data_IF_762892416952
#
_entry.id   IF_762892416952
#
_cell.length_a   1.000
_cell.length_b   1.000
_cell.length_c   1.000
_cell.angle_alpha   90.00
_cell.angle_beta   90.00
_cell.angle_gamma   90.00
#
_symmetry.space_group_name_H-M   'P 1'
#
loop_
_entity.id
_entity.type
_entity.pdbx_description
1 polymer ?
#
# COMPACT_ATOMS: atom_id res chain seq x y z
N UNK A 1 28.74 1.22 38.03
CA UNK A 1 29.24 1.14 36.51
C UNK A 1 28.31 2.48 35.45
N UNK A 2 28.88 3.23 34.93
CA UNK A 2 28.41 4.20 34.29
C UNK A 2 27.54 4.05 33.07
N UNK A 3 26.17 3.86 33.28
CA UNK A 3 25.44 3.54 32.18
C UNK A 3 25.77 3.80 30.57
N UNK A 4 25.85 3.35 29.40
CA UNK A 4 26.45 4.42 28.62
C UNK A 4 25.02 4.49 27.48
N UNK A 5 24.99 5.92 27.69
CA UNK A 5 23.66 6.15 26.79
C UNK A 5 23.92 7.14 25.49
N UNK A 6 23.44 6.27 24.33
CA UNK A 6 23.43 6.56 22.92
C UNK A 6 22.52 6.65 22.21
N UNK A 7 22.50 8.04 21.59
CA UNK A 7 21.57 8.81 20.73
C UNK A 7 21.21 7.61 19.68
N UNK A 8 19.83 7.08 19.07
CA UNK A 8 19.70 6.34 18.06
C UNK A 8 20.29 6.92 16.91
N UNK A 9 20.90 6.41 15.74
CA UNK A 9 20.75 6.47 14.96
C UNK A 9 19.29 6.49 13.92
N UNK A 10 19.90 7.40 12.37
CA UNK A 10 18.81 7.52 11.60
C UNK A 10 18.00 6.15 11.89
N UNK A 11 18.55 5.27 11.27
CA UNK A 11 17.60 3.95 10.96
C UNK A 11 17.00 3.58 12.11
N UNK A 12 17.69 3.19 13.47
CA UNK A 12 16.86 3.46 14.49
C UNK A 12 15.74 4.21 15.32
N UNK A 13 15.97 5.23 14.44
CA UNK A 13 14.86 6.86 14.97
C UNK A 13 13.89 6.24 14.07
N UNK A 14 13.97 5.44 12.80
CA UNK A 14 13.05 4.85 12.06
C UNK A 14 12.01 3.52 12.72
N UNK A 15 12.81 2.59 13.22
CA UNK A 15 12.20 1.81 13.65
C UNK A 15 11.71 2.10 15.37
N UNK A 16 12.85 2.83 15.79
CA UNK A 16 11.93 2.85 17.58
C UNK A 16 11.30 4.16 17.75
N UNK A 17 10.72 4.57 16.93
CA UNK A 17 9.26 5.51 16.95
C UNK A 17 8.37 5.30 17.94
N UNK A 18 8.13 6.53 18.78
CA UNK A 18 6.83 6.89 19.42
C UNK A 18 5.38 6.12 19.11
N UNK A 19 5.45 6.60 17.35
CA UNK A 19 4.21 5.59 16.92
C UNK A 19 4.52 3.82 16.76
N UNK A 20 6.14 3.58 16.64
CA UNK A 20 5.94 2.05 16.44
C UNK A 20 5.69 1.62 17.82
N UNK A 21 6.46 2.36 19.01
CA UNK A 21 6.17 1.80 20.43
C UNK A 21 4.82 1.72 21.03
N UNK A 22 3.83 3.06 20.17
CA UNK A 22 2.66 2.70 20.51
C UNK A 22 1.66 1.43 20.03
N UNK A 23 2.55 1.00 18.95
CA UNK A 23 1.64 -0.34 18.12
C UNK A 23 2.33 -1.72 18.77
N UNK A 24 3.23 -1.41 19.52
CA UNK A 24 3.70 -3.11 19.90
C UNK A 24 3.31 -2.61 21.70
N UNK A 25 2.48 -1.71 22.38
CA UNK A 25 2.38 -1.62 23.62
C UNK A 25 1.11 -0.94 23.62
N UNK A 26 0.27 -1.31 23.83
CA UNK A 26 -1.14 -0.89 24.33
C UNK A 26 -1.16 -0.01 25.35
N UNK A 27 -0.42 -0.20 26.64
CA UNK A 27 0.06 0.62 27.87
C UNK A 27 1.13 1.65 27.36
N UNK A 28 1.37 2.46 26.08
CA UNK A 28 1.98 2.80 25.83
C UNK A 28 1.87 4.42 25.77
N UNK A 29 2.00 5.49 27.27
CA UNK A 29 2.06 6.21 27.35
C UNK A 29 2.93 7.14 26.02
N UNK A 30 2.32 7.89 25.23
CA UNK A 30 3.23 8.72 24.20
C UNK A 30 3.02 10.07 24.83
N UNK A 31 2.48 10.51 25.64
CA UNK A 31 2.56 11.85 26.27
C UNK A 31 3.78 11.98 27.22
N UNK A 32 4.31 13.73 27.40
CA UNK A 32 5.80 14.00 28.01
C UNK A 32 6.68 13.49 28.14
N UNK A 33 6.94 12.28 26.86
CA UNK A 33 8.39 11.57 26.33
C UNK A 33 9.55 12.80 25.61
N UNK A 34 10.45 12.85 26.88
CA UNK A 34 11.87 13.56 26.67
C UNK A 34 12.30 13.38 25.65
N UNK A 35 12.79 11.86 25.62
CA UNK A 35 13.82 11.12 24.76
C UNK A 35 12.97 9.67 24.25
N UNK A 36 13.97 9.32 23.42
CA UNK A 36 14.01 7.79 23.12
C UNK A 36 15.46 7.21 22.78
N UNK A 37 16.08 6.95 23.32
CA UNK A 37 17.80 6.25 23.48
C UNK A 37 17.81 4.87 23.81
N UNK A 38 19.29 4.14 23.43
CA UNK A 38 19.86 3.33 23.82
C UNK A 38 20.96 3.28 25.26
N UNK A 39 20.31 2.42 26.22
CA UNK A 39 21.13 2.56 27.15
C UNK A 39 21.53 0.66 27.19
N UNK A 40 22.72 0.75 27.31
CA UNK A 40 23.28 -0.55 27.29
C UNK A 40 22.88 -1.71 26.76
N UNK A 41 22.45 -1.28 25.51
CA UNK A 41 21.82 -1.93 24.01
C UNK A 41 20.15 -2.22 24.30
N UNK A 42 19.70 -1.64 25.61
CA UNK A 42 18.15 -1.82 25.82
C UNK A 42 17.53 -0.25 25.33
N UNK A 43 16.69 -0.42 24.69
CA UNK A 43 15.58 0.29 23.89
C UNK A 43 14.81 0.92 25.43
N UNK A 44 15.40 2.63 25.81
CA UNK A 44 14.16 3.19 27.08
C UNK A 44 13.92 4.33 26.26
N UNK A 45 13.02 4.94 27.19
CA UNK A 45 12.00 5.88 27.09
C UNK A 45 12.11 6.62 28.14
N UNK A 46 12.79 7.82 27.85
CA UNK A 46 12.91 8.94 29.25
C UNK A 46 11.79 10.05 28.96
N UNK A 47 10.61 9.90 30.09
CA UNK A 47 9.73 11.24 29.90
C UNK A 47 10.19 11.76 30.37
N UNK A 48 9.55 13.60 30.72
CA UNK A 48 9.75 14.80 30.96
C UNK A 48 9.58 14.75 32.44
N UNK A 49 9.31 13.80 33.41
CA UNK A 49 9.19 13.77 34.97
C UNK A 49 10.42 13.02 35.52
N UNK A 50 11.41 12.54 34.16
CA UNK A 50 12.67 12.19 35.01
C UNK A 50 12.00 10.24 35.09
N UNK A 51 10.97 9.59 34.63
CA UNK A 51 11.61 8.81 34.59
C UNK A 51 11.65 7.61 33.43
N UNK A 52 11.83 6.73 33.44
CA UNK A 52 12.37 5.53 32.72
C UNK A 52 11.83 4.33 32.44
N UNK A 53 11.15 4.08 31.09
CA UNK A 53 10.69 2.63 31.06
C UNK A 53 11.60 2.32 30.21
N UNK A 54 11.76 1.01 29.71
CA UNK A 54 12.35 -0.34 29.37
C UNK A 54 11.55 -0.82 28.08
N UNK A 55 11.78 -0.89 26.82
CA UNK A 55 10.77 -1.65 26.17
C UNK A 55 11.93 -3.00 25.02
N UNK A 56 11.04 -3.97 25.22
CA UNK A 56 11.11 -5.15 24.40
C UNK A 56 11.22 -4.63 23.00
N UNK A 57 12.96 -4.35 22.04
CA UNK A 57 13.50 -4.35 20.78
C UNK A 57 12.25 -4.69 19.84
N UNK A 58 12.60 -6.16 20.41
CA UNK A 58 11.70 -6.84 19.36
C UNK A 58 10.40 -6.71 18.85
N UNK A 59 9.83 -6.44 19.90
CA UNK A 59 8.56 -6.17 19.44
C UNK A 59 8.41 -4.96 18.84
N UNK A 60 9.17 -3.83 19.27
CA UNK A 60 8.95 -2.83 18.02
C UNK A 60 9.41 -2.96 16.18
N UNK A 61 10.30 -4.21 16.34
CA UNK A 61 10.65 -4.27 15.51
C UNK A 61 9.85 -4.98 14.10
N UNK A 62 9.34 -6.36 15.15
CA UNK A 62 8.00 -6.73 14.42
C UNK A 62 6.68 -6.11 14.15
N UNK A 63 6.69 -4.68 15.26
CA UNK A 63 5.67 -3.99 14.84
C UNK A 63 5.83 -2.78 14.13
N UNK A 64 6.71 -2.55 13.62
CA UNK A 64 7.71 -1.62 12.41
C UNK A 64 7.59 -2.74 11.09
N UNK A 65 7.55 -3.57 10.83
CA UNK A 65 7.81 -4.98 9.92
C UNK A 65 6.18 -4.63 9.54
N UNK A 66 5.27 -5.29 10.29
CA UNK A 66 3.94 -5.63 10.20
C UNK A 66 3.07 -4.27 9.93
N UNK A 67 3.73 -3.60 10.32
CA UNK A 67 2.93 -1.48 9.88
C UNK A 67 3.30 -1.46 8.65
N UNK A 68 4.58 -1.73 7.73
CA UNK A 68 5.55 -1.16 6.96
C UNK A 68 4.74 -2.29 5.64
N UNK A 69 4.53 -3.50 5.78
CA UNK A 69 4.09 -4.47 5.16
C UNK A 69 2.23 -4.91 5.11
N UNK A 70 2.08 -3.97 5.66
CA UNK A 70 0.17 -4.08 6.19
C UNK A 70 -0.11 -4.07 4.68
N UNK A 71 -1.47 -4.79 4.50
CA UNK A 71 -2.49 -4.38 3.36
C UNK A 71 -3.72 -3.74 3.64
N UNK A 72 -3.76 -2.59 3.13
CA UNK A 72 -5.15 -1.51 2.69
C UNK A 72 -6.21 -2.08 2.27
N UNK A 73 -7.58 -1.83 2.58
CA UNK A 73 -8.46 -2.30 1.93
C UNK A 73 -8.82 -2.06 0.49
N UNK A 74 -9.66 -2.34 -0.30
CA UNK A 74 -9.49 -2.51 -1.94
C UNK A 74 -9.73 -1.58 -2.25
N UNK A 75 -10.53 -0.72 -1.67
CA UNK A 75 -11.22 0.44 -2.24
C UNK A 75 -9.55 1.99 -2.00
N UNK A 76 -8.96 1.46 -1.26
CA UNK A 76 -7.71 2.35 -0.71
C UNK A 76 -6.92 3.22 -1.71
N UNK A 77 -6.44 2.38 -2.97
CA UNK A 77 -5.97 3.09 -3.91
C UNK A 77 -6.44 2.71 -5.38
N UNK A 78 -7.66 2.54 -5.30
CA UNK A 78 -8.45 2.67 -6.78
C UNK A 78 -8.80 4.35 -7.14
N UNK A 79 -8.72 4.38 -8.52
CA UNK A 79 -9.15 5.71 -9.26
C UNK A 79 -10.67 5.96 -9.14
N UNK A 80 -11.20 7.20 -9.41
CA UNK A 80 -12.63 6.94 -10.35
C UNK A 80 -13.27 5.85 -10.76
N UNK A 81 -14.33 5.59 -10.80
CA UNK A 81 -15.28 4.36 -11.21
C UNK A 81 -14.84 2.74 -11.55
N UNK A 82 -13.84 2.80 -9.97
CA UNK A 82 -13.08 1.56 -9.75
C UNK A 82 -11.95 1.30 -10.75
N UNK A 83 -11.09 2.19 -11.57
CA UNK A 83 -10.17 2.24 -12.29
C UNK A 83 -9.28 1.69 -10.96
N UNK A 84 -8.76 0.64 -11.74
CA UNK A 84 -7.36 0.09 -11.13
C UNK A 84 -6.00 0.98 -11.34
N UNK A 85 -4.61 0.41 -10.77
CA UNK A 85 -3.40 1.26 -11.20
C UNK A 85 -3.21 1.54 -12.83
N UNK A 86 -2.86 2.64 -13.04
CA UNK A 86 -2.93 2.75 -14.51
C UNK A 86 -1.04 2.78 -14.60
N UNK A 87 -0.73 1.55 -15.58
CA UNK A 87 0.28 1.77 -16.23
C UNK A 87 0.72 3.01 -16.65
N UNK A 88 2.23 3.35 -16.74
CA UNK A 88 2.66 4.52 -17.06
C UNK A 88 4.20 4.16 -18.08
N UNK A 89 5.16 4.37 -17.15
CA UNK A 89 6.76 4.78 -17.89
C UNK A 89 7.12 3.16 -17.71
N UNK A 90 8.52 2.83 -18.10
CA UNK A 90 9.63 2.47 -17.27
C UNK A 90 9.10 1.02 -16.33
N UNK A 91 8.12 0.62 -16.59
CA UNK A 91 7.48 0.06 -15.21
C UNK A 91 7.00 -0.01 -14.40
N UNK A 92 6.55 1.30 -14.49
CA UNK A 92 5.84 2.26 -13.14
C UNK A 92 4.53 2.35 -13.16
N UNK A 93 3.78 2.32 -12.45
CA UNK A 93 2.53 2.44 -12.13
C UNK A 93 1.96 3.52 -11.32
N UNK A 94 1.26 4.06 -11.54
CA UNK A 94 0.33 4.96 -10.47
C UNK A 94 -0.95 4.61 -10.13
N UNK A 95 -0.38 4.30 -8.57
CA UNK A 95 -1.52 3.91 -7.64
C UNK A 95 -2.47 5.20 -7.25
N UNK A 96 -3.77 5.49 -7.60
CA UNK A 96 -4.80 6.81 -7.21
C UNK A 96 -4.81 6.81 -5.66
N UNK A 97 -5.20 7.77 -5.02
CA UNK A 97 -5.89 7.95 -3.27
C UNK A 97 -7.12 7.77 -3.92
N UNK A 98 -7.30 6.40 -3.36
CA UNK A 98 -9.18 6.32 -3.17
C UNK A 98 -9.90 7.44 -2.66
N UNK A 99 -10.15 8.75 -3.22
CA UNK A 99 -10.67 9.72 -2.74
C UNK A 99 -12.27 9.29 -3.05
N UNK A 100 -12.63 8.79 -4.28
CA UNK A 100 -13.51 8.64 -4.61
C UNK A 100 -14.66 7.32 -3.45
N UNK A 101 -14.14 6.89 -2.31
CA UNK A 101 -14.13 5.92 -1.89
C UNK A 101 -14.24 6.15 -0.12
N UNK A 102 -13.86 6.98 0.04
CA UNK A 102 -13.27 7.47 1.59
C UNK A 102 -15.10 7.92 2.30
N UNK A 103 -16.12 8.43 1.74
CA UNK A 103 -17.53 8.70 2.80
C UNK A 103 -18.17 9.00 1.12
N UNK A 104 -19.89 8.91 1.58
CA UNK A 104 -20.77 9.10 0.68
C UNK A 104 -20.52 10.59 -0.02
N UNK A 105 -20.83 10.86 -0.87
CA UNK A 105 -20.70 11.96 -1.45
C UNK A 105 -18.70 12.54 -2.39
N UNK A 106 -18.21 11.64 -1.59
CA UNK A 106 -16.68 11.67 -1.72
C UNK A 106 -16.28 12.19 -3.28
N UNK A 107 -17.11 11.32 -4.23
CA UNK A 107 -16.49 11.68 -5.61
C UNK A 107 -17.13 13.47 -5.91
N UNK A 108 -17.75 14.20 -5.16
CA UNK A 108 -17.86 15.61 -5.66
C UNK A 108 -16.53 16.65 -5.13
N UNK A 109 -15.15 15.53 -4.11
CA UNK A 109 -14.33 16.16 -3.54
C UNK A 109 -13.53 17.18 -4.78
N UNK A 110 -12.60 18.05 -4.52
CA UNK A 110 -11.52 18.71 -5.81
C UNK A 110 -10.85 17.27 -6.72
N UNK A 111 -10.29 16.75 -5.61
CA UNK A 111 -9.32 15.81 -5.46
C UNK A 111 -9.66 14.54 -6.95
N UNK A 112 -11.15 13.78 -6.20
CA UNK A 112 -11.73 12.91 -7.00
C UNK A 112 -11.92 13.23 -8.39
N UNK A 113 -12.39 15.02 -8.58
CA UNK A 113 -13.09 15.50 -9.57
C UNK A 113 -11.78 15.56 -10.47
N UNK A 114 -10.53 15.78 -10.05
CA UNK A 114 -8.87 16.20 -10.63
C UNK A 114 -8.73 14.47 -11.54
N UNK A 115 -8.73 13.64 -10.24
CA UNK A 115 -8.51 12.18 -10.72
C UNK A 115 -9.32 11.48 -11.83
N UNK A 116 -10.59 12.23 -11.91
CA UNK A 116 -11.32 11.58 -13.41
C UNK A 116 -11.53 12.94 -14.53
N UNK A 117 -10.64 13.98 -14.33
CA UNK A 117 -9.95 14.59 -15.77
C UNK A 117 -8.93 14.26 -16.25
N UNK A 118 -7.55 13.76 -14.67
CA UNK A 118 -6.34 13.43 -15.77
C UNK A 118 -6.13 12.11 -15.60
N UNK A 119 -6.98 11.37 -15.54
CA UNK A 119 -6.43 9.92 -14.91
C UNK A 119 -6.50 8.27 -16.11
N UNK A 120 -6.75 9.82 -17.52
CA UNK A 120 -7.01 9.03 -18.28
C UNK A 120 -5.78 10.01 -19.47
N UNK A 121 -4.74 10.64 -18.88
CA UNK A 121 -3.90 11.77 -19.67
C UNK A 121 -2.35 12.00 -19.29
N UNK A 122 -1.93 10.58 -17.76
CA UNK A 122 -1.04 10.58 -17.49
C UNK A 122 0.39 10.67 -18.01
N UNK A 123 0.01 10.30 -19.21
CA UNK A 123 1.17 10.13 -20.01
C UNK A 123 1.73 10.98 -21.34
N UNK A 124 0.78 12.65 -20.75
CA UNK A 124 1.50 13.62 -20.97
C UNK A 124 2.81 13.60 -20.37
N UNK A 125 2.72 13.10 -18.99
CA UNK A 125 3.87 14.01 -18.30
C UNK A 125 5.12 13.11 -18.46
N UNK A 126 6.53 13.35 -19.20
CA UNK A 126 7.24 12.19 -19.83
C UNK A 126 8.63 11.93 -19.01
N UNK A 127 8.49 12.37 -17.87
CA UNK A 127 9.67 12.70 -16.73
C UNK A 127 9.48 12.12 -15.28
N UNK A 128 10.21 11.53 -15.02
CA UNK A 128 9.81 10.88 -13.28
C UNK A 128 9.88 11.74 -12.04
N UNK A 129 10.29 13.07 -12.44
CA UNK A 129 10.07 14.35 -11.17
C UNK A 129 8.74 14.72 -11.00
N UNK A 130 8.13 14.99 -12.42
CA UNK A 130 7.49 15.53 -13.09
C UNK A 130 6.38 14.56 -12.57
N UNK A 131 6.00 13.99 -12.98
CA UNK A 131 5.43 12.47 -12.69
C UNK A 131 5.17 12.73 -10.99
N UNK A 132 6.58 12.39 -10.28
CA UNK A 132 6.22 12.71 -8.68
C UNK A 132 5.44 14.32 -8.34
N UNK A 133 5.89 15.07 -9.18
CA UNK A 133 5.44 16.44 -8.36
C UNK A 133 3.80 16.08 -9.03
N UNK A 134 3.42 16.02 -9.79
CA UNK A 134 1.79 15.75 -10.04
C UNK A 134 1.47 15.08 -9.30
N UNK A 135 1.95 14.04 -8.69
CA UNK A 135 1.08 12.84 -8.12
C UNK A 135 1.22 13.16 -6.44
N UNK A 136 2.47 14.21 -5.95
CA UNK A 136 2.31 14.83 -4.93
C UNK A 136 1.64 16.22 -4.57
N UNK A 137 1.17 16.52 -5.49
CA UNK A 137 0.54 18.14 -6.02
C UNK A 137 -0.33 18.56 -4.48
N UNK A 138 -0.16 19.54 -3.44
CA UNK A 138 -0.36 19.36 -2.12
C UNK A 138 -2.06 19.96 -1.90
N UNK A 139 -2.60 20.42 -3.04
CA UNK A 139 -3.80 20.55 -3.36
C UNK A 139 -5.16 19.27 -4.03
N UNK A 140 -4.40 18.62 -4.75
CA UNK A 140 -5.07 17.47 -5.32
C UNK A 140 -4.99 16.08 -5.15
N UNK A 141 -3.38 15.98 -4.67
CA UNK A 141 -2.45 14.61 -3.65
C UNK A 141 -2.98 13.48 -4.50
N UNK A 142 -3.08 13.43 -5.72
CA UNK A 142 -3.09 12.32 -6.63
C UNK A 142 -3.08 10.89 -6.09
N UNK A 143 -1.65 10.62 -5.98
CA UNK A 143 -1.68 9.52 -5.77
C UNK A 143 0.07 9.49 -5.59
N UNK A 144 0.85 7.68 -5.87
CA UNK A 144 1.78 7.63 -5.72
C UNK A 144 2.20 6.92 -7.21
N UNK A 145 3.68 7.14 -7.44
CA UNK A 145 4.10 6.20 -8.56
C UNK A 145 4.79 4.96 -8.10
N UNK A 146 4.85 3.79 -8.09
CA UNK A 146 5.36 2.52 -7.78
C UNK A 146 5.82 1.50 -8.88
N UNK A 147 6.66 1.24 -8.78
CA UNK A 147 7.60 -0.01 -9.11
C UNK A 147 7.84 -0.95 -8.97
N UNK A 148 6.59 -1.94 -8.56
CA UNK A 148 6.91 -3.37 -7.93
C UNK A 148 8.05 -4.36 -8.41
N UNK A 149 8.47 -4.12 -9.33
CA UNK A 149 9.36 -5.39 -10.20
C UNK A 149 10.79 -4.18 -10.43
N UNK A 150 10.71 -3.53 -10.29
CA UNK A 150 11.79 -2.19 -10.43
C UNK A 150 11.26 -1.26 -11.33
N UNK A 151 12.46 -0.27 -11.73
CA UNK A 151 12.00 0.89 -12.76
C UNK A 151 12.98 0.06 -13.70
N UNK A 152 12.35 0.10 -14.92
CA UNK A 152 13.48 -0.19 -16.02
C UNK A 152 13.87 1.09 -16.97
N UNK A 153 15.26 1.63 -16.89
CA UNK A 153 15.83 2.40 -17.50
C UNK A 153 16.19 1.68 -18.73
N UNK A 154 15.92 2.45 -19.69
CA UNK A 154 16.50 2.66 -21.09
C UNK A 154 18.27 1.77 -20.72
N UNK A 155 18.53 0.82 -21.38
CA UNK A 155 20.28 0.58 -21.58
C UNK A 155 20.68 1.61 -21.84
N UNK A 156 21.99 2.32 -21.13
CA UNK A 156 22.86 3.38 -21.52
C UNK A 156 23.20 3.08 -22.96
N UNK A 157 23.49 3.85 -23.64
CA UNK A 157 24.08 3.82 -25.01
C UNK A 157 25.66 3.16 -24.81
N UNK A 158 25.90 2.22 -25.90
CA UNK A 158 26.78 1.50 -26.30
C UNK A 158 27.99 2.03 -25.94
N UNK A 159 28.80 1.54 -24.79
CA UNK A 159 30.13 2.39 -25.18
C UNK A 159 30.99 2.08 -26.28
N UNK A 160 31.33 3.14 -26.76
CA UNK A 160 32.47 2.84 -27.72
C UNK A 160 34.00 2.80 -27.23
N UNK A 161 34.02 3.22 -25.50
CA UNK A 161 35.39 3.23 -25.01
C UNK A 161 35.84 1.88 -24.55
N UNK A 162 36.96 1.74 -24.63
CA UNK A 162 37.17 0.30 -24.36
C UNK A 162 37.62 0.44 -22.73
N UNK A 163 36.85 1.26 -22.09
CA UNK A 163 37.52 0.70 -20.59
C UNK A 163 36.59 -0.27 -19.99
N UNK A 164 37.46 -1.03 -19.14
CA UNK A 164 36.97 -2.44 -18.40
C UNK A 164 35.48 -2.01 -17.96
N UNK A 165 34.92 -1.22 -17.63
CA UNK A 165 33.94 -0.50 -16.52
C UNK A 165 33.01 -1.39 -16.64
N UNK A 166 32.19 -1.90 -16.32
CA UNK A 166 31.36 -3.04 -16.64
C UNK A 166 30.13 -1.92 -16.01
N UNK A 167 29.42 -2.25 -16.87
CA UNK A 167 28.02 -0.90 -16.25
C UNK A 167 27.19 -2.18 -15.62
N UNK A 168 26.87 -1.44 -14.52
CA UNK A 168 26.49 -1.18 -13.13
C UNK A 168 24.78 -2.80 -13.29
N UNK A 169 24.93 -3.90 -13.55
CA UNK A 169 23.41 -4.32 -13.70
C UNK A 169 22.47 -3.28 -13.13
N UNK A 170 20.98 -3.55 -13.82
CA UNK A 170 20.09 -2.80 -13.49
C UNK A 170 19.54 -2.83 -12.00
N UNK A 171 19.22 -1.84 -11.20
CA UNK A 171 18.82 -2.42 -9.77
C UNK A 171 17.49 -2.96 -9.95
N UNK A 172 16.66 -4.17 -10.29
CA UNK A 172 15.38 -4.28 -10.47
C UNK A 172 14.73 -4.54 -8.67
N UNK A 173 15.21 -3.36 -7.66
CA UNK A 173 15.02 -3.96 -6.68
C UNK A 173 13.01 -2.95 -6.84
N UNK A 174 12.33 -3.64 -5.92
CA UNK A 174 10.95 -2.44 -5.50
C UNK A 174 10.79 -1.08 -5.85
N UNK A 175 10.43 -0.26 -6.24
CA UNK A 175 10.76 1.09 -5.92
C UNK A 175 8.81 1.62 -5.34
N UNK A 176 8.68 2.68 -4.63
CA UNK A 176 7.84 3.35 -4.44
C UNK A 176 7.77 5.01 -4.01
N UNK A 177 7.62 5.59 -4.58
CA UNK A 177 7.24 7.57 -4.05
C UNK A 177 7.32 8.01 -2.88
N UNK A 178 6.46 7.00 -2.18
CA UNK A 178 5.69 7.27 -0.75
C UNK A 178 7.28 7.71 -0.20
N UNK A 179 6.82 8.62 0.90
CA UNK A 179 7.96 9.37 1.55
C UNK A 179 8.57 8.17 3.05
N UNK A 180 7.09 7.34 3.10
CA UNK A 180 7.82 6.14 3.71
C UNK A 180 9.20 5.21 3.80
N UNK A 181 8.14 4.99 2.23
CA UNK A 181 9.36 3.81 1.60
C UNK A 181 10.88 4.84 1.09
N UNK A 182 10.38 5.81 1.03
CA UNK A 182 11.42 6.69 0.49
C UNK A 182 13.10 7.02 1.38
N UNK A 183 12.39 7.61 2.77
CA UNK A 183 13.17 7.19 4.24
C UNK A 183 13.52 5.45 4.46
N UNK A 184 13.29 4.79 3.89
CA UNK A 184 13.68 3.51 4.37
C UNK A 184 15.09 3.15 3.68
N UNK A 185 14.91 3.58 2.08
CA UNK A 185 15.95 3.53 1.72
C UNK A 185 16.49 4.25 1.59
N UNK A 186 16.77 5.29 1.92
CA UNK A 186 17.76 6.82 2.63
C UNK A 186 18.50 5.81 3.76
N UNK A 187 18.02 5.36 4.55
CA UNK A 187 18.55 4.65 5.73
C UNK A 187 18.82 2.95 5.54
N UNK A 188 18.73 2.82 5.05
CA UNK A 188 18.56 1.01 4.83
C UNK A 188 19.77 0.20 5.39
N UNK A 189 20.94 1.17 5.84
CA UNK A 189 21.89 0.16 5.80
C UNK A 189 22.03 -0.55 7.75
N UNK A 190 21.37 1.41 7.94
CA UNK A 190 21.04 1.23 9.41
C UNK A 190 19.98 0.32 9.80
N UNK A 191 18.81 0.53 8.86
CA UNK A 191 18.25 -0.42 9.69
C UNK A 191 18.21 -1.97 9.10
N UNK A 192 19.37 -2.16 8.39
CA UNK A 192 19.55 -3.53 8.24
C UNK A 192 20.44 -4.02 9.44
N UNK A 193 21.47 -3.25 9.98
CA UNK A 193 22.13 -3.01 11.27
C UNK A 193 21.20 -3.52 12.53
N UNK A 194 19.94 -2.99 13.09
CA UNK A 194 19.20 -3.46 13.27
C UNK A 194 18.12 -4.70 13.02
N UNK A 195 17.87 -5.04 11.83
CA UNK A 195 17.06 -6.00 11.52
C UNK A 195 17.70 -6.63 10.02
N UNK A 196 18.55 -7.74 10.54
CA UNK A 196 19.31 -8.26 9.35
C UNK A 196 18.36 -8.81 7.73
N UNK A 197 18.53 -8.86 6.83
CA UNK A 197 17.85 -8.67 5.68
C UNK A 197 16.74 -7.95 5.62
N UNK A 198 16.31 -7.09 6.06
CA UNK A 198 15.94 -5.79 5.99
C UNK A 198 15.43 -5.80 4.35
N UNK A 199 14.39 -5.46 3.61
CA UNK A 199 14.21 -4.82 2.47
C UNK A 199 13.01 -4.00 2.42
N UNK A 200 13.55 -2.60 2.05
CA UNK A 200 12.51 -1.66 2.05
C UNK A 200 11.10 -2.33 1.59
N UNK A 201 10.26 -1.90 2.46
CA UNK A 201 8.69 -2.17 1.63
C UNK A 201 7.33 -0.81 2.23
N UNK A 202 6.25 -0.89 1.79
CA UNK A 202 5.37 -0.28 2.10
C UNK A 202 4.07 -0.39 1.81
N UNK A 203 2.96 -0.57 2.37
CA UNK A 203 1.34 -0.72 2.06
C UNK A 203 1.34 -0.32 0.53
N UNK A 204 1.80 0.38 -0.34
CA UNK A 204 1.57 0.65 -1.91
C UNK A 204 2.20 -0.34 -2.36
N UNK A 205 3.37 -1.28 -2.29
CA UNK A 205 3.78 -2.49 -2.62
C UNK A 205 2.93 -3.37 -2.09
N UNK A 206 2.57 -3.83 -0.89
CA UNK A 206 1.71 -4.84 -0.89
C UNK A 206 0.58 -4.73 -1.72
N UNK A 207 -0.09 -4.00 -1.48
CA UNK A 207 -1.41 -3.66 -1.94
C UNK A 207 -1.28 -4.00 -3.76
N UNK A 208 -0.43 -3.09 -4.24
CA UNK A 208 -0.28 -3.23 -6.14
C UNK A 208 -0.03 -4.86 -6.39
N UNK A 209 1.01 -5.41 -5.63
CA UNK A 209 1.25 -6.76 -5.33
C UNK A 209 -0.13 -7.39 -5.16
N UNK A 210 -1.04 -7.30 -4.33
CA UNK A 210 -2.45 -7.87 -4.05
C UNK A 210 -3.23 -8.07 -4.93
N UNK A 211 -3.46 -6.82 -5.48
CA UNK A 211 -4.14 -6.55 -7.07
C UNK A 211 -3.91 -7.48 -7.93
N UNK A 212 -2.51 -7.41 -8.10
CA UNK A 212 -2.08 -8.33 -9.53
C UNK A 212 -2.07 -9.55 -9.03
N UNK A 213 -2.21 -10.07 -8.10
CA UNK A 213 -2.23 -11.66 -7.87
C UNK A 213 -3.67 -11.85 -7.97
N UNK A 214 -4.55 -11.13 -7.78
CA UNK A 214 -6.05 -10.82 -7.67
C UNK A 214 -6.81 -11.03 -9.41
N UNK A 215 -6.10 -9.94 -10.41
CA UNK A 215 -6.12 -9.69 -11.76
C UNK A 215 -5.62 -11.24 -12.38
N UNK A 216 -4.25 -12.10 -12.03
CA UNK A 216 -4.07 -13.05 -12.53
C UNK A 216 -4.34 -14.34 -12.03
N UNK A 217 -5.29 -14.41 -11.13
CA UNK A 217 -6.52 -15.69 -10.65
C UNK A 217 -7.49 -15.36 -11.55
N UNK A 218 -7.84 -13.92 -11.25
CA UNK A 218 -9.40 -13.67 -12.60
C UNK A 218 -9.09 -13.93 -14.38
N UNK A 219 -7.74 -13.97 -14.73
CA UNK A 219 -7.38 -14.34 -16.32
C UNK A 219 -7.04 -15.82 -16.17
N UNK A 220 -6.48 -16.66 -14.84
CA UNK A 220 -6.75 -17.96 -15.54
C UNK A 220 -8.15 -18.39 -15.41
N UNK A 221 -9.07 -17.64 -14.38
CA UNK A 221 -10.32 -18.37 -14.49
C UNK A 221 -11.16 -17.83 -15.73
N UNK A 222 -10.80 -16.92 -16.41
CA UNK A 222 -11.17 -16.37 -17.79
C UNK A 222 -10.77 -17.58 -18.59
N UNK A 223 -9.42 -18.11 -18.67
CA UNK A 223 -8.76 -18.80 -19.48
C UNK A 223 -9.06 -20.53 -19.71
N UNK A 224 -9.83 -20.64 -18.54
CA UNK A 224 -10.28 -22.13 -17.56
C UNK A 224 -11.38 -22.37 -18.30
N UNK A 225 -12.51 -20.86 -18.38
CA UNK A 225 -13.98 -21.19 -19.24
C UNK A 225 -14.02 -20.68 -20.50
N UNK A 226 -13.08 -20.69 -21.36
CA UNK A 226 -12.78 -20.56 -22.43
C UNK A 226 -13.62 -21.17 -23.54
N UNK A 227 -14.68 -20.99 -24.02
CA UNK A 227 -15.70 -21.75 -25.37
C UNK A 227 -17.17 -22.20 -24.45
N UNK A 228 -16.88 -21.81 -22.99
CA UNK A 228 -18.14 -22.48 -22.55
C UNK A 228 -18.82 -21.06 -22.17
N UNK A 229 -20.27 -21.07 -22.06
CA UNK A 229 -21.68 -19.93 -21.23
C UNK A 229 -21.26 -20.41 -19.71
N UNK A 230 -20.14 -19.69 -18.96
CA UNK A 230 -20.59 -19.82 -17.53
C UNK A 230 -22.03 -19.42 -17.18
N UNK A 231 -22.58 -20.45 -16.50
CA UNK A 231 -24.23 -20.23 -15.58
C UNK A 231 -23.75 -19.71 -14.50
N UNK A 232 -22.49 -19.85 -13.67
CA UNK A 232 -22.33 -18.58 -12.81
C UNK A 232 -21.66 -17.46 -12.72
N UNK A 233 -22.72 -16.52 -12.07
CA UNK A 233 -21.55 -15.61 -11.87
C UNK A 233 -22.09 -14.74 -10.80
N UNK A 234 -21.25 -13.44 -10.45
CA UNK A 234 -20.88 -13.33 -9.25
C UNK A 234 -20.69 -11.50 -9.73
N UNK A 235 -21.73 -10.88 -9.22
CA UNK A 235 -21.25 -9.54 -9.06
C UNK A 235 -20.88 -8.99 -7.61
N UNK A 236 -20.76 -7.54 -7.46
CA UNK A 236 -20.23 -7.11 -6.25
C UNK A 236 -20.50 -5.42 -6.06
N UNK A 237 -21.22 -4.62 -5.23
CA UNK A 237 -21.54 -3.14 -4.85
C UNK A 237 -21.01 -2.85 -4.13
N UNK A 238 -20.25 -1.64 -3.59
CA UNK A 238 -19.70 -0.90 -2.42
C UNK A 238 -20.26 0.86 -2.87
N UNK A 239 -20.71 0.56 -1.04
CA UNK A 239 -20.98 2.20 -0.76
C UNK A 239 -20.42 2.43 0.33
N UNK A 240 -19.36 3.38 0.32
CA UNK A 240 -18.74 4.27 0.70
C UNK A 240 -19.32 4.46 2.75
N UNK A 241 -19.04 4.55 3.30
CA UNK A 241 -19.30 4.94 4.96
C UNK A 241 -20.03 7.00 4.59
N UNK A 242 -21.48 6.21 5.12
CA UNK A 242 -22.53 7.30 5.36
C UNK A 242 -22.09 8.55 6.49
N UNK A 243 -22.83 9.46 6.46
CA UNK A 243 -22.68 10.32 7.71
C UNK A 243 -22.56 9.93 8.79
N UNK A 244 -22.02 10.06 9.81
CA UNK A 244 -21.69 9.05 11.17
C UNK A 244 -21.43 7.81 11.27
N UNK A 245 -20.79 7.52 9.74
CA UNK A 245 -20.62 5.71 9.77
C UNK A 245 -19.36 5.64 9.56
N UNK A 246 -18.17 4.67 10.50
CA UNK A 246 -16.51 4.37 10.26
C UNK A 246 -16.84 3.80 9.17
N UNK A 247 -17.57 2.13 8.57
CA UNK A 247 -17.10 1.68 7.83
C UNK A 247 -18.46 1.45 6.61
N UNK A 248 -18.35 1.50 4.80
CA UNK A 248 -18.77 1.23 3.84
C UNK A 248 -19.53 -0.05 3.87
N UNK A 249 -20.29 0.04 3.14
CA UNK A 249 -21.38 -1.30 2.71
C UNK A 249 -20.71 -2.11 1.83
N UNK A 250 -20.52 -3.17 1.73
CA UNK A 250 -19.75 -4.29 1.00
C UNK A 250 -21.04 -5.54 0.50
N UNK A 251 -21.37 -5.99 -0.75
CA UNK A 251 -22.39 -6.53 -0.90
C UNK A 251 -21.63 -7.47 -2.12
N UNK A 252 -22.36 -8.94 -1.87
CA UNK A 252 -21.87 -9.66 -3.43
C UNK A 252 -23.04 -10.37 -3.39
N UNK A 253 -23.82 -10.38 -5.03
CA UNK A 253 -24.24 -10.69 -6.07
C UNK A 253 -24.09 -11.76 -6.43
N UNK A 254 -25.00 -12.93 -6.66
CA UNK A 254 -24.77 -14.33 -7.18
C UNK A 254 -25.70 -14.53 -8.44
N UNK A 255 -25.52 -15.39 -9.43
CA UNK A 255 -26.86 -16.07 -9.91
C UNK A 255 -26.28 -17.13 -10.43
N UNK A 256 -27.40 -18.12 -10.75
CA UNK A 256 -27.00 -19.23 -11.39
C UNK A 256 -27.30 -19.77 -12.91
N UNK A 257 -27.88 -18.62 -13.62
CA UNK A 257 -28.55 -18.42 -14.58
C UNK A 257 -27.54 -17.80 -15.60
N UNK A 258 -26.69 -17.58 -15.37
CA UNK A 258 -25.80 -17.06 -16.70
C UNK A 258 -25.47 -15.51 -16.42
N UNK A 259 -24.52 -14.77 -16.86
CA UNK A 259 -24.36 -13.36 -16.59
C UNK A 259 -25.35 -12.31 -16.78
N UNK A 260 -25.99 -12.68 -18.21
CA UNK A 260 -26.68 -11.77 -18.74
C UNK A 260 -28.38 -12.00 -18.21
N UNK A 261 -28.59 -12.65 -16.59
CA UNK A 261 -29.53 -12.92 -16.28
C UNK A 261 -30.67 -11.67 -15.80
N UNK A 262 -31.95 -12.00 -15.52
CA UNK A 262 -32.62 -10.80 -15.37
C UNK A 262 -32.33 -10.72 -13.43
N UNK A 263 -32.45 -9.44 -13.13
CA UNK A 263 -32.49 -8.52 -11.57
C UNK A 263 -33.03 -9.91 -10.33
N UNK A 264 -34.22 -10.37 -11.02
CA UNK A 264 -35.13 -11.20 -10.05
C UNK A 264 -34.26 -12.92 -9.77
N UNK A 265 -33.21 -13.02 -10.78
CA UNK A 265 -32.60 -13.93 -10.88
C UNK A 265 -31.13 -14.09 -9.60
N UNK A 266 -30.74 -12.71 -9.72
CA UNK A 266 -29.73 -12.46 -8.92
C UNK A 266 -29.91 -12.61 -7.05
N UNK A 267 -29.33 -13.00 -6.69
CA UNK A 267 -29.48 -13.33 -4.83
C UNK A 267 -28.25 -12.63 -4.50
N UNK A 268 -28.52 -11.76 -3.19
CA UNK A 268 -27.04 -11.59 -2.35
C UNK A 268 -26.88 -12.73 -1.77
N UNK A 269 -25.64 -12.77 -1.66
CA UNK A 269 -24.45 -13.80 -0.83
C UNK A 269 -25.03 -13.64 0.76
N UNK A 270 -25.36 -14.76 1.74
CA UNK A 270 -25.30 -14.48 2.71
C UNK A 270 -25.52 -12.79 3.47
N UNK A 271 -27.20 -13.24 2.81
CA UNK A 271 -28.08 -11.73 3.13
C UNK A 271 -28.06 -10.72 4.59
N UNK A 272 -27.85 -11.60 6.02
CA UNK A 272 -27.87 -11.59 6.87
C UNK A 272 -26.70 -11.49 7.59
N UNK A 273 -25.73 -11.14 6.86
CA UNK A 273 -24.18 -10.80 6.74
C UNK A 273 -23.98 -9.50 6.40
N UNK A 274 -23.33 -8.51 7.35
CA UNK A 274 -23.20 -7.20 6.69
C UNK A 274 -21.54 -7.40 6.60
N UNK A 275 -20.84 -7.04 5.85
CA UNK A 275 -19.48 -7.06 4.76
C UNK A 275 -19.61 -5.60 4.51
N UNK A 276 -17.97 -5.33 4.56
CA UNK A 276 -17.72 -3.60 4.87
C UNK A 276 -16.31 -4.09 3.53
N UNK A 277 -15.57 -2.74 3.64
CA UNK A 277 -14.18 -2.66 2.49
C UNK A 277 -13.27 -3.34 3.34
N UNK A 278 -12.84 -4.02 4.35
CA UNK A 278 -12.23 -5.13 4.96
C UNK A 278 -11.87 -6.05 4.58
N UNK A 279 -13.50 -6.82 4.19
CA UNK A 279 -13.91 -8.43 3.38
C UNK A 279 -13.68 -8.29 2.22
N UNK A 280 -13.46 -7.20 1.45
CA UNK A 280 -13.45 -7.33 0.28
C UNK A 280 -12.46 -8.28 -0.05
N UNK A 281 -11.09 -7.79 -0.05
CA UNK A 281 -10.19 -8.76 -0.72
C UNK A 281 -10.90 -10.47 -0.60
N UNK A 282 -10.69 -11.14 0.73
CA UNK A 282 -11.16 -12.16 1.02
C UNK A 282 -12.48 -12.78 0.16
N UNK A 283 -13.52 -11.84 -0.18
CA UNK A 283 -14.44 -11.72 -0.62
C UNK A 283 -14.31 -12.33 -2.31
N UNK A 284 -13.42 -11.59 -2.78
CA UNK A 284 -12.80 -11.46 -3.96
C UNK A 284 -12.38 -12.94 -4.32
N UNK A 285 -10.98 -13.38 -3.23
CA UNK A 285 -10.42 -14.59 -3.46
C UNK A 285 -11.91 -15.61 -3.52
N UNK A 286 -12.43 -15.81 -2.65
CA UNK A 286 -13.53 -16.41 -2.15
C UNK A 286 -14.33 -16.94 -3.61
N UNK A 287 -14.71 -15.45 -4.39
CA UNK A 287 -15.76 -15.44 -5.68
C UNK A 287 -14.87 -16.32 -6.50
N UNK A 288 -13.63 -15.78 -6.85
CA UNK A 288 -12.92 -16.36 -7.71
C UNK A 288 -12.78 -18.40 -8.02
N UNK A 289 -12.64 -18.31 -6.42
CA UNK A 289 -12.42 -19.93 -6.35
C UNK A 289 -13.92 -20.78 -6.52
N UNK A 290 -14.64 -20.40 -6.36
CA UNK A 290 -16.15 -20.52 -6.54
C UNK A 290 -16.83 -20.49 -7.42
N UNK A 291 -16.21 -19.99 -8.56
CA UNK A 291 -17.12 -19.31 -9.97
C UNK A 291 -17.30 -20.54 -11.07
#
# INVERSE_FOLDING_TARGET
MTSTIEQLNSGQSIIYSRSNIRRAFDDFDDTDISAICMVDNNLVVVYNDGTEKEYDKQKVKDSFKDFRSRCPDFFSYLGPDLKGPSFWRNNCYVLFKGWNYQFQGSYRLPQSIMQQRWGDKLDHIQNEEGMKAFLENPDYSFGYLVAPDGVLYPNPPLSIDDSDEVATEPDHSPQCSCGSFLQQKLHLKEIQAEIPGYEPTCKHLTWINRWRELLSKRAALFDSARGTMSQKATAWSYAPPGEGQELGQFQVLYTTSGQMAPLNKWKLYRKDTRYSQHDAWSLFEAMLENA
#
